data_IF_826632719109
#
_entry.id   IF_826632719109
#
_cell.length_a   1.000
_cell.length_b   1.000
_cell.length_c   1.000
_cell.angle_alpha   90.00
_cell.angle_beta   90.00
_cell.angle_gamma   90.00
#
_symmetry.space_group_name_H-M   'P 1'
#
loop_
_entity.id
_entity.type
_entity.pdbx_description
1 polymer ?
#
# COMPACT_ATOMS: atom_id res chain seq x y z
N UNK A 1 13.88 -20.32 0.85
CA UNK A 1 13.84 -19.57 0.03
C UNK A 1 12.90 -18.01 0.60
N UNK A 2 13.66 -16.58 0.81
CA UNK A 2 13.35 -15.56 1.25
C UNK A 2 12.47 -15.41 0.12
N UNK A 3 11.35 -14.78 1.16
CA UNK A 3 9.92 -14.18 -0.08
C UNK A 3 10.42 -12.68 -1.11
N UNK A 4 10.27 -12.70 -1.49
CA UNK A 4 10.81 -11.20 -2.59
C UNK A 4 9.49 -10.57 -2.46
N UNK A 5 10.09 -8.95 -2.81
CA UNK A 5 9.10 -7.86 -2.77
C UNK A 5 7.31 -8.93 -4.18
N UNK A 6 8.49 -8.92 -5.41
CA UNK A 6 7.55 -9.37 -6.34
C UNK A 6 7.33 -9.99 -6.22
N UNK A 7 7.27 -11.39 -5.34
CA UNK A 7 6.35 -12.82 -5.03
C UNK A 7 5.14 -11.81 -4.11
N UNK A 8 5.99 -11.46 -2.70
CA UNK A 8 4.29 -10.85 -2.53
C UNK A 8 3.32 -9.27 -2.97
N UNK A 9 3.82 -9.06 -3.88
CA UNK A 9 3.03 -8.05 -5.11
C UNK A 9 2.33 -9.16 -5.81
N UNK A 10 2.99 -10.45 -6.15
CA UNK A 10 2.11 -11.52 -7.15
C UNK A 10 0.46 -11.78 -6.06
N UNK A 11 1.35 -12.34 -4.45
CA UNK A 11 0.39 -13.12 -3.64
C UNK A 11 -0.69 -11.96 -3.43
N UNK A 12 -0.50 -10.50 -2.95
CA UNK A 12 -1.44 -9.78 -2.95
C UNK A 12 -2.19 -9.68 -4.14
N UNK A 13 -2.20 -9.79 -5.38
CA UNK A 13 -2.57 -9.32 -6.35
C UNK A 13 -3.92 -10.91 -6.25
N UNK A 14 -3.39 -12.37 -6.55
CA UNK A 14 -3.77 -13.30 -6.41
C UNK A 14 -5.11 -13.30 -5.69
N UNK A 15 -4.80 -12.85 -3.83
CA UNK A 15 -5.64 -12.57 -2.87
C UNK A 15 -6.64 -11.90 -3.65
N UNK A 16 -6.45 -10.32 -3.92
CA UNK A 16 -7.27 -8.85 -4.41
C UNK A 16 -7.87 -9.83 -5.34
N UNK A 17 -7.81 -10.55 -6.20
CA UNK A 17 -8.65 -11.57 -7.60
C UNK A 17 -9.65 -12.07 -6.93
N UNK A 18 -9.13 -12.84 -6.15
CA UNK A 18 -9.61 -13.96 -4.97
C UNK A 18 -11.26 -13.45 -4.54
N UNK A 19 -10.93 -12.11 -3.55
CA UNK A 19 -11.53 -11.25 -3.18
C UNK A 19 -12.66 -10.42 -4.01
N UNK A 20 -12.17 -10.35 -5.11
CA UNK A 20 -13.18 -9.06 -5.80
C UNK A 20 -13.93 -10.11 -7.09
N UNK A 21 -13.53 -11.29 -7.20
CA UNK A 21 -14.54 -12.36 -8.20
C UNK A 21 -15.74 -12.78 -7.24
N UNK A 22 -16.03 -12.47 -6.26
CA UNK A 22 -17.05 -12.66 -5.14
C UNK A 22 -17.89 -11.16 -5.21
N UNK A 23 -17.03 -10.23 -4.21
CA UNK A 23 -17.33 -8.91 -4.43
C UNK A 23 -18.07 -7.85 -5.49
N UNK A 24 -17.50 -8.15 -7.05
CA UNK A 24 -17.86 -7.05 -7.86
C UNK A 24 -19.81 -7.54 -8.27
N UNK A 25 -19.69 -9.27 -7.94
CA UNK A 25 -20.83 -9.66 -8.18
C UNK A 25 -21.91 -8.82 -7.69
N UNK A 26 -21.59 -8.73 -6.53
CA UNK A 26 -22.33 -8.11 -5.26
C UNK A 26 -22.65 -6.85 -5.54
N UNK A 27 -21.54 -5.99 -5.77
CA UNK A 27 -21.72 -4.53 -5.92
C UNK A 27 -21.58 -4.10 -7.25
N UNK A 28 -22.13 -5.08 -8.28
CA UNK A 28 -22.57 -4.30 -9.27
C UNK A 28 -21.47 -4.22 -10.79
N UNK A 29 -20.04 -3.51 -9.38
CA UNK A 29 -19.19 -2.82 -10.37
C UNK A 29 -17.66 -3.23 -9.82
N UNK A 30 -16.59 -3.61 -10.36
CA UNK A 30 -15.38 -3.75 -9.77
C UNK A 30 -14.40 -2.92 -9.35
N UNK A 31 -13.10 -3.22 -9.09
CA UNK A 31 -12.45 -1.77 -8.74
C UNK A 31 -11.62 -1.28 -10.24
N UNK A 32 -11.86 -0.22 -10.12
CA UNK A 32 -11.95 1.05 -11.38
C UNK A 32 -10.00 1.35 -10.99
N UNK A 33 -9.06 1.51 -11.86
CA UNK A 33 -8.10 2.54 -11.54
C UNK A 33 -8.15 3.53 -10.32
N UNK A 34 -9.69 4.21 -10.73
CA UNK A 34 -10.06 5.20 -9.79
C UNK A 34 -9.98 5.20 -8.57
N UNK A 35 -10.75 3.66 -7.97
CA UNK A 35 -11.33 3.55 -7.13
C UNK A 35 -9.60 3.06 -6.41
N UNK A 36 -8.96 2.65 -6.93
CA UNK A 36 -7.62 1.65 -6.54
C UNK A 36 -6.86 3.35 -6.16
N UNK A 37 -6.81 4.44 -6.84
CA UNK A 37 -6.04 5.16 -6.47
C UNK A 37 -7.31 6.42 -5.22
N UNK A 38 -8.12 6.30 -5.57
CA UNK A 38 -8.69 7.21 -4.04
C UNK A 38 -8.90 5.89 -2.67
N UNK A 39 -8.56 4.95 -2.87
CA UNK A 39 -8.35 4.41 -1.73
C UNK A 39 -6.98 4.06 -1.24
N UNK A 40 -6.14 4.44 -2.15
CA UNK A 40 -3.94 5.14 -1.76
C UNK A 40 -4.51 6.21 -0.94
N UNK A 41 -5.44 6.82 -0.72
CA UNK A 41 -5.21 8.47 -0.64
C UNK A 41 -6.42 8.49 0.72
N UNK A 42 -7.26 7.35 0.71
CA UNK A 42 -7.72 7.10 2.32
C UNK A 42 -6.76 6.53 2.97
N UNK A 43 -6.31 5.30 3.12
CA UNK A 43 -4.86 4.33 3.25
C UNK A 43 -3.83 5.67 3.96
N UNK A 44 -3.25 6.57 2.87
CA UNK A 44 -2.69 8.13 2.93
C UNK A 44 -3.55 8.82 4.49
N UNK A 45 -4.39 8.75 4.39
CA UNK A 45 -4.93 9.42 5.46
C UNK A 45 -4.84 8.94 6.30
N UNK A 46 -5.47 7.49 6.63
CA UNK A 46 -5.22 6.80 7.95
C UNK A 46 -3.20 6.54 8.15
N UNK A 47 -2.60 6.76 7.49
CA UNK A 47 -0.94 6.49 8.07
C UNK A 47 -0.96 8.17 8.57
N UNK A 48 -1.32 9.54 7.99
CA UNK A 48 -0.79 10.41 8.63
C UNK A 48 -1.67 11.03 9.67
N UNK A 49 -3.10 9.77 9.85
CA UNK A 49 -3.74 9.91 10.96
C UNK A 49 -3.51 9.50 12.59
N UNK A 50 -2.48 8.06 12.50
CA UNK A 50 -2.36 7.47 13.04
C UNK A 50 -0.50 8.00 13.68
N UNK A 51 0.22 8.78 12.86
CA UNK A 51 1.47 9.64 13.05
C UNK A 51 0.88 10.73 13.31
N UNK A 52 0.02 11.48 13.24
CA UNK A 52 -0.86 12.43 14.18
C UNK A 52 -0.91 12.41 15.54
N UNK A 53 -0.96 11.28 15.92
CA UNK A 53 -1.08 10.39 17.40
C UNK A 53 -0.16 10.12 17.53
N UNK A 54 0.75 9.00 17.39
CA UNK A 54 2.06 9.03 17.65
C UNK A 54 2.68 10.30 17.53
N UNK A 55 2.55 11.65 17.74
CA UNK A 55 3.24 13.04 17.72
C UNK A 55 2.67 13.32 18.56
N UNK A 56 1.63 12.93 19.21
CA UNK A 56 1.13 13.75 20.73
C UNK A 56 -0.21 14.92 20.22
N UNK A 57 -0.76 15.18 18.93
CA UNK A 57 -1.05 15.86 18.66
C UNK A 57 -3.01 15.04 18.72
N UNK A 58 -3.42 14.16 19.05
CA UNK A 58 -4.62 13.78 18.98
C UNK A 58 -4.56 13.29 20.72
N UNK A 59 -5.72 13.71 21.57
CA UNK A 59 -6.29 13.19 22.74
C UNK A 59 -5.90 12.02 23.26
N UNK A 60 -5.14 11.97 24.42
CA UNK A 60 -4.36 10.96 24.74
C UNK A 60 -5.42 9.87 25.19
N UNK A 61 -6.46 10.29 25.63
CA UNK A 61 -7.57 8.85 25.40
C UNK A 61 -7.93 7.91 24.57
N UNK A 62 -7.20 8.16 23.29
CA UNK A 62 -6.71 7.52 22.24
C UNK A 62 -5.28 7.25 21.62
N UNK A 63 -4.70 6.61 22.27
CA UNK A 63 -3.48 6.84 22.01
C UNK A 63 -3.20 5.61 20.50
N UNK A 64 -2.16 6.28 19.75
CA UNK A 64 -2.08 5.37 18.84
C UNK A 64 -0.68 4.69 18.75
N UNK A 65 -0.60 3.62 18.31
CA UNK A 65 0.69 2.85 18.28
C UNK A 65 1.44 2.75 17.04
N UNK A 66 2.79 1.96 17.86
CA UNK A 66 3.16 1.44 15.96
C UNK A 66 3.53 0.53 15.36
N UNK A 67 2.37 -0.67 16.28
CA UNK A 67 1.34 -1.69 15.82
C UNK A 67 0.41 -0.81 14.58
N UNK A 68 -0.45 -0.04 14.63
CA UNK A 68 -1.31 0.57 14.23
C UNK A 68 -0.66 1.00 12.84
N UNK A 69 0.93 1.97 12.93
CA UNK A 69 1.17 2.63 11.74
C UNK A 69 1.55 1.33 10.99
N UNK A 70 2.06 0.22 11.48
CA UNK A 70 2.65 -0.90 10.82
C UNK A 70 1.70 -1.53 9.86
N UNK A 71 0.12 -1.54 10.41
CA UNK A 71 -1.35 -2.01 10.01
C UNK A 71 -1.28 -0.58 8.77
N UNK A 72 -1.40 0.58 8.98
CA UNK A 72 -1.88 1.18 8.15
C UNK A 72 -1.02 1.36 7.00
N UNK A 73 0.43 1.40 7.17
CA UNK A 73 1.38 1.17 6.00
C UNK A 73 1.28 0.08 5.46
N UNK A 74 0.84 -1.24 5.58
CA UNK A 74 0.95 -2.29 4.96
C UNK A 74 -0.70 -1.93 4.04
N UNK A 75 -1.40 -1.76 4.20
CA UNK A 75 -2.98 -1.29 3.87
C UNK A 75 -2.81 -0.49 2.85
N UNK A 76 -1.70 0.76 2.59
CA UNK A 76 -1.27 1.45 1.84
C UNK A 76 -0.45 0.74 0.70
N UNK A 77 0.28 0.39 1.81
CA UNK A 77 1.50 -1.15 0.15
C UNK A 77 0.79 -1.93 -0.31
N UNK A 78 -0.72 -2.43 0.24
CA UNK A 78 -1.11 -3.38 -0.44
C UNK A 78 -1.90 -2.94 -1.72
N UNK A 79 -2.40 -1.49 -1.56
CA UNK A 79 -3.12 -0.77 -3.06
C UNK A 79 -2.28 -0.73 -3.98
N UNK A 80 -0.49 -0.02 -3.20
CA UNK A 80 0.29 0.11 -4.66
C UNK A 80 0.23 -0.91 -4.93
N UNK A 81 0.54 -2.26 -4.35
CA UNK A 81 0.77 -3.73 -5.14
C UNK A 81 -0.72 -4.41 -6.07
N UNK A 82 -1.36 -4.06 -5.96
CA UNK A 82 -2.54 -3.78 -6.50
C UNK A 82 -3.36 -3.43 -7.69
N UNK A 83 -2.27 -1.50 -7.98
CA UNK A 83 -2.05 -0.94 -8.54
C UNK A 83 -1.24 -0.96 -9.79
N UNK A 84 -0.14 -1.34 -9.06
CA UNK A 84 1.32 -2.22 -9.62
C UNK A 84 0.96 -3.03 -10.99
N UNK A 85 0.64 -4.24 -10.42
CA UNK A 85 -0.11 -5.16 -11.05
C UNK A 85 -1.33 -5.30 -12.46
N UNK A 86 -2.20 -4.36 -11.79
CA UNK A 86 -3.31 -3.92 -12.35
C UNK A 86 -2.73 -3.44 -13.98
N UNK A 87 -1.64 -2.23 -13.85
CA UNK A 87 -0.38 -1.89 -15.07
C UNK A 87 0.37 -2.68 -15.36
N UNK A 88 0.75 -3.83 -14.76
CA UNK A 88 1.49 -4.83 -15.47
C UNK A 88 2.59 -4.38 -14.81
N UNK A 89 3.29 -3.51 -13.41
CA UNK A 89 4.51 -3.07 -13.42
C UNK A 89 5.42 -3.75 -12.37
N UNK A 90 6.58 -4.60 -12.29
CA UNK A 90 7.17 -5.06 -11.84
C UNK A 90 7.80 -3.90 -10.71
N UNK A 91 6.72 -3.85 -9.03
CA UNK A 91 7.51 -2.89 -8.58
C UNK A 91 8.99 -2.65 -7.57
N UNK A 92 9.52 -4.31 -7.80
CA UNK A 92 10.72 -4.86 -7.08
C UNK A 92 11.70 -4.01 -8.20
N UNK A 93 11.54 -4.35 -9.19
CA UNK A 93 12.60 -3.44 -10.00
C UNK A 93 13.14 -2.06 -10.36
N UNK A 94 11.69 -1.82 -10.39
CA UNK A 94 11.65 0.19 -10.37
C UNK A 94 12.05 0.52 -9.21
N UNK A 95 11.43 -0.40 -7.79
CA UNK A 95 11.99 0.51 -6.48
C UNK A 95 13.59 0.61 -6.50
N UNK A 96 14.23 -0.94 -6.69
CA UNK A 96 15.66 -0.65 -6.78
C UNK A 96 16.22 -0.06 -7.46
N UNK A 97 16.15 0.42 -8.67
CA UNK A 97 16.25 1.41 -9.46
C UNK A 97 16.38 2.44 -9.04
N UNK A 98 15.22 3.22 -8.55
CA UNK A 98 15.08 4.40 -7.69
C UNK A 98 16.08 4.81 -6.55
N UNK A 99 16.05 3.78 -5.65
CA UNK A 99 16.86 3.37 -4.66
C UNK A 99 18.30 3.15 -4.82
N UNK A 100 18.55 2.65 -5.97
CA UNK A 100 20.21 3.04 -6.76
C UNK A 100 20.73 4.42 -6.76
N UNK A 101 19.48 5.14 -7.82
CA UNK A 101 19.84 6.18 -8.31
C UNK A 101 19.91 7.29 -7.00
N UNK A 102 18.99 7.13 -6.11
CA UNK A 102 19.35 8.13 -4.85
C UNK A 102 20.26 8.23 -4.25
N UNK A 103 21.34 7.61 -4.26
CA UNK A 103 22.77 7.24 -3.87
C UNK A 103 23.24 8.65 -5.01
N UNK A 104 23.68 7.91 -6.39
CA UNK A 104 23.97 8.88 -7.24
C UNK A 104 23.46 10.11 -7.37
N UNK A 105 22.57 10.52 -7.20
CA UNK A 105 21.56 11.87 -7.22
C UNK A 105 22.06 12.34 -6.04
N UNK A 106 22.28 11.95 -4.67
CA UNK A 106 22.58 13.44 -3.18
C UNK A 106 24.25 13.33 -3.08
N UNK A 107 24.85 12.16 -3.04
CA UNK A 107 25.68 11.76 -2.88
C UNK A 107 26.82 11.05 -3.99
N UNK A 108 27.96 12.62 -4.21
CA UNK A 108 28.71 12.87 -5.93
C UNK A 108 30.25 11.94 -5.13
#
# INVERSE_FOLDING_TARGET
MSLTLRDAQHLCWKNFKKINDVLDKQRGSGWTPFVMVTDLLEEAGEVASVVKGLEGFKPPEKPKTKEMLATELSDMLYVIFVLAEHYGINLEEAFMETVNDYILRFIK
#
